data_IF_208773630918
#
_entry.id   IF_208773630918
#
_cell.length_a   1.000
_cell.length_b   1.000
_cell.length_c   1.000
_cell.angle_alpha   90.00
_cell.angle_beta   90.00
_cell.angle_gamma   90.00
#
_symmetry.space_group_name_H-M   'P 1'
#
loop_
_entity.id
_entity.type
_entity.pdbx_description
1 polymer ?
#
# COMPACT_ATOMS: atom_id res chain seq x y z
N UNK A 1 12.29 -34.29 4.39
CA UNK A 1 12.96 -33.79 3.42
C UNK A 1 12.87 -32.49 4.04
N UNK A 2 14.02 -32.05 4.28
CA UNK A 2 14.07 -29.92 4.87
C UNK A 2 13.49 -29.21 3.96
N UNK A 3 12.63 -28.38 4.01
CA UNK A 3 12.05 -27.28 3.29
C UNK A 3 11.68 -26.25 3.77
N UNK A 4 11.92 -25.32 3.14
CA UNK A 4 11.45 -23.69 3.64
C UNK A 4 11.15 -23.11 2.20
N UNK A 5 9.69 -22.68 2.60
CA UNK A 5 8.38 -22.44 1.72
C UNK A 5 8.60 -20.67 1.76
N UNK A 6 8.48 -20.20 0.87
CA UNK A 6 8.49 -18.32 0.78
C UNK A 6 8.13 -17.73 -0.50
N UNK A 7 7.33 -17.02 -0.03
CA UNK A 7 6.97 -16.18 -1.48
C UNK A 7 7.56 -14.59 -1.37
N UNK A 8 7.13 -13.86 -2.38
CA UNK A 8 7.69 -12.80 -2.74
C UNK A 8 6.10 -11.38 -2.60
N UNK A 9 6.63 -10.39 -1.73
CA UNK A 9 5.53 -9.73 -1.60
C UNK A 9 5.62 -8.06 -2.03
N UNK A 10 4.58 -7.31 -2.15
CA UNK A 10 4.53 -5.79 -2.76
C UNK A 10 4.09 -5.16 -1.78
N UNK A 11 4.99 -4.47 -1.05
CA UNK A 11 4.28 -3.58 0.08
C UNK A 11 4.58 -1.72 -0.82
N UNK A 12 3.63 -1.13 0.24
CA UNK A 12 3.92 0.27 -0.19
C UNK A 12 5.00 1.16 0.84
N UNK A 13 5.42 2.74 0.63
CA UNK A 13 6.07 2.94 1.67
C UNK A 13 4.96 3.31 2.96
N UNK A 14 5.97 3.01 3.93
CA UNK A 14 5.15 3.15 5.41
C UNK A 14 4.15 2.59 5.79
N UNK A 15 3.79 1.23 4.85
CA UNK A 15 3.33 0.12 5.31
C UNK A 15 3.51 -0.87 6.54
N UNK A 16 3.18 -1.01 7.41
CA UNK A 16 3.69 -2.42 8.38
C UNK A 16 3.68 -3.38 7.44
N UNK A 17 4.90 -4.25 7.50
CA UNK A 17 5.40 -5.16 7.05
C UNK A 17 6.16 -6.34 8.54
N UNK A 18 6.11 -7.71 8.20
CA UNK A 18 6.58 -8.12 9.01
C UNK A 18 7.38 -9.62 8.12
N UNK A 19 8.49 -9.98 8.38
CA UNK A 19 8.48 -11.55 7.93
C UNK A 19 7.89 -12.45 7.93
N UNK A 20 7.43 -12.57 8.62
CA UNK A 20 6.21 -13.93 8.52
C UNK A 20 5.29 -13.67 7.64
N UNK A 21 5.30 -12.11 6.76
CA UNK A 21 4.06 -12.46 5.83
C UNK A 21 4.60 -12.97 4.44
N UNK A 22 5.82 -13.01 4.63
CA UNK A 22 6.20 -13.89 3.02
C UNK A 22 6.30 -15.46 3.30
N UNK A 23 6.31 -15.87 4.97
CA UNK A 23 6.57 -17.35 4.88
C UNK A 23 4.78 -17.97 4.52
N UNK A 24 5.49 -19.28 3.85
CA UNK A 24 4.23 -20.22 3.65
C UNK A 24 4.31 -21.72 4.04
N UNK A 25 5.31 -22.00 4.40
CA UNK A 25 5.74 -23.21 5.40
C UNK A 25 7.10 -23.65 5.32
N UNK A 26 7.49 -24.28 6.68
CA UNK A 26 8.58 -25.46 6.55
C UNK A 26 8.43 -26.55 6.92
N UNK A 27 9.11 -27.35 6.83
CA UNK A 27 9.41 -28.94 7.06
C UNK A 27 10.82 -29.58 7.15
N UNK A 28 10.84 -30.70 8.22
CA UNK A 28 11.79 -31.15 8.88
C UNK A 28 12.16 -32.27 8.00
N UNK A 29 13.13 -32.76 8.56
CA UNK A 29 14.02 -34.06 7.83
C UNK A 29 12.71 -35.09 7.74
N UNK A 30 12.17 -35.39 8.69
CA UNK A 30 11.17 -36.10 8.60
C UNK A 30 9.85 -35.76 8.12
N UNK A 31 9.68 -34.52 7.48
CA UNK A 31 8.48 -34.33 6.91
C UNK A 31 7.37 -33.60 7.65
N UNK A 32 7.58 -33.45 8.87
CA UNK A 32 6.57 -32.95 9.90
C UNK A 32 6.71 -31.41 9.40
N UNK A 33 5.67 -30.32 9.94
CA UNK A 33 5.52 -28.79 9.93
C UNK A 33 6.38 -28.61 11.26
N UNK A 34 6.63 -27.04 10.62
CA UNK A 34 8.03 -26.30 11.37
C UNK A 34 7.16 -25.75 11.60
N UNK A 35 6.79 -24.37 13.07
CA UNK A 35 6.45 -23.19 13.11
C UNK A 35 7.54 -22.31 12.57
N UNK A 36 6.89 -20.71 12.30
CA UNK A 36 8.00 -19.74 11.58
C UNK A 36 8.64 -18.97 12.85
N UNK A 37 8.31 -19.52 14.05
CA UNK A 37 9.54 -18.82 15.24
C UNK A 37 10.62 -20.03 15.47
N UNK A 38 10.92 -21.18 14.51
CA UNK A 38 11.70 -21.96 14.71
C UNK A 38 12.91 -21.02 13.67
N UNK A 39 12.23 -20.44 12.67
CA UNK A 39 13.49 -20.41 11.83
C UNK A 39 14.20 -19.48 11.89
N UNK A 40 15.66 -19.62 11.79
CA UNK A 40 16.35 -18.09 11.62
C UNK A 40 16.13 -17.05 10.29
N UNK A 41 15.42 -15.82 10.60
CA UNK A 41 15.09 -14.76 9.83
C UNK A 41 16.55 -13.47 9.58
N UNK A 42 17.28 -13.51 8.74
CA UNK A 42 17.36 -12.51 8.69
C UNK A 42 16.73 -11.40 7.45
N UNK A 43 16.05 -10.06 8.22
CA UNK A 43 15.79 -9.19 7.74
C UNK A 43 16.31 -7.60 7.63
N UNK A 44 17.60 -8.05 8.05
CA UNK A 44 18.41 -7.14 8.28
C UNK A 44 18.46 -5.82 7.46
N UNK A 45 18.04 -5.98 5.71
CA UNK A 45 18.06 -5.17 5.15
C UNK A 45 17.10 -4.09 4.98
N UNK A 46 15.92 -5.27 5.81
CA UNK A 46 14.67 -4.45 5.34
C UNK A 46 14.18 -3.14 5.60
N UNK A 47 14.26 -2.03 4.92
CA UNK A 47 13.63 -1.00 4.41
C UNK A 47 12.77 -0.61 3.96
N UNK A 48 11.46 -0.53 4.89
CA UNK A 48 10.02 -0.21 4.62
C UNK A 48 9.79 1.41 4.14
N UNK A 49 10.68 2.46 4.57
CA UNK A 49 10.17 3.97 4.41
C UNK A 49 10.61 4.08 3.46
N UNK A 50 11.15 3.71 2.52
CA UNK A 50 11.64 3.78 1.27
C UNK A 50 11.52 3.14 -0.36
N UNK A 51 11.41 4.06 -1.54
CA UNK A 51 10.72 2.20 -2.27
C UNK A 51 12.34 1.87 -3.07
N UNK A 52 12.08 0.63 -3.04
CA UNK A 52 12.97 0.11 -3.40
C UNK A 52 12.93 -1.28 -3.11
N UNK A 53 13.62 -2.52 -3.35
CA UNK A 53 13.59 -3.96 -3.51
C UNK A 53 14.76 -4.44 -2.07
N UNK A 54 14.24 -5.35 -1.16
CA UNK A 54 15.61 -5.74 -0.10
C UNK A 54 15.12 -7.22 -0.20
N UNK A 55 15.90 -7.93 0.05
CA UNK A 55 15.83 -9.70 0.19
C UNK A 55 16.17 -9.83 1.78
N UNK A 56 14.54 -10.90 1.85
CA UNK A 56 14.55 -11.65 3.02
C UNK A 56 15.51 -12.88 3.33
N UNK A 57 16.13 -13.36 4.27
CA UNK A 57 16.94 -15.20 4.24
C UNK A 57 16.11 -15.52 5.32
N UNK A 58 15.66 -17.08 5.02
CA UNK A 58 14.85 -17.34 6.22
C UNK A 58 15.62 -18.83 6.54
N UNK A 59 16.20 -19.60 7.22
CA UNK A 59 16.99 -20.78 7.37
C UNK A 59 16.33 -21.33 8.39
N UNK A 60 16.17 -23.16 8.20
CA UNK A 60 16.02 -24.04 9.02
C UNK A 60 17.14 -25.33 8.59
N UNK A 61 17.64 -25.58 9.54
CA UNK A 61 18.58 -26.84 9.36
C UNK A 61 19.52 -27.05 8.54
N UNK A 62 20.08 -25.70 8.28
CA UNK A 62 21.04 -25.24 6.93
C UNK A 62 20.69 -25.10 5.84
N UNK A 63 19.09 -25.55 5.63
CA UNK A 63 18.47 -25.15 4.33
C UNK A 63 17.94 -23.20 4.46
N UNK A 64 18.14 -22.97 3.39
CA UNK A 64 17.87 -21.35 3.06
C UNK A 64 17.12 -21.04 1.72
N UNK A 65 16.15 -20.49 2.24
CA UNK A 65 15.28 -19.58 1.06
C UNK A 65 14.87 -18.21 1.15
N UNK A 66 15.00 -17.19 -0.36
CA UNK A 66 14.63 -15.91 0.12
C UNK A 66 13.80 -15.40 -0.71
N UNK A 67 12.75 -14.14 0.37
CA UNK A 67 11.79 -13.93 -0.29
C UNK A 67 12.21 -12.36 -0.92
N UNK A 68 11.97 -11.91 -1.87
CA UNK A 68 11.84 -10.84 -2.42
C UNK A 68 10.87 -9.52 -1.83
N UNK A 69 11.16 -8.65 -1.29
CA UNK A 69 10.23 -7.79 -0.78
C UNK A 69 10.27 -6.39 -1.70
N UNK A 70 9.29 -6.24 -1.89
CA UNK A 70 9.45 -5.24 -3.34
C UNK A 70 8.62 -3.61 -2.31
N UNK A 71 9.25 -2.26 -2.20
CA UNK A 71 7.98 -1.35 -1.52
C UNK A 71 8.49 -0.27 -3.00
N UNK A 72 6.91 -0.12 -3.12
CA UNK A 72 6.63 0.82 -3.90
C UNK A 72 6.57 2.21 -3.33
N UNK A 73 6.52 3.18 -3.64
CA UNK A 73 5.89 4.52 -3.48
C UNK A 73 4.26 4.58 -3.44
N UNK A 74 3.34 5.09 -2.58
CA UNK A 74 2.58 5.81 -2.72
C UNK A 74 1.86 6.64 -3.35
N UNK A 75 1.12 6.37 -4.71
CA UNK A 75 0.95 7.36 -5.72
C UNK A 75 -0.38 8.63 -5.04
N UNK A 76 -1.24 8.06 -3.86
CA UNK A 76 -2.40 8.35 -3.58
C UNK A 76 -2.49 9.98 -3.78
N UNK A 77 -3.52 10.63 -4.53
CA UNK A 77 -3.37 12.28 -4.84
C UNK A 77 -5.27 12.28 -5.37
N UNK A 78 -5.07 13.71 -4.92
CA UNK A 78 -6.68 14.19 -5.21
C UNK A 78 -6.91 15.60 -5.71
N UNK A 79 -6.49 15.61 -7.36
CA UNK A 79 -6.02 17.12 -7.64
C UNK A 79 -7.71 17.99 -7.91
N UNK A 80 -7.58 18.71 -7.43
CA UNK A 80 -9.10 19.89 -7.98
C UNK A 80 -8.12 21.42 -7.74
N UNK A 81 -9.15 22.20 -8.65
CA UNK A 81 -8.99 23.65 -8.82
C UNK A 81 -10.04 24.54 -8.03
N UNK A 82 -9.31 25.32 -7.98
CA UNK A 82 -10.38 26.23 -7.49
C UNK A 82 -11.40 27.18 -8.98
N UNK A 83 -12.57 27.92 -8.55
CA UNK A 83 -13.97 28.31 -9.61
C UNK A 83 -14.36 29.35 -8.70
N UNK A 84 -14.74 30.10 -9.58
CA UNK A 84 -15.59 31.63 -9.45
C UNK A 84 -17.00 31.32 -10.12
N UNK A 85 -17.82 31.40 -9.57
CA UNK A 85 -19.11 31.35 -10.09
C UNK A 85 -20.10 32.81 -9.24
N UNK A 86 -21.19 33.06 -10.13
CA UNK A 86 -22.00 34.09 -9.76
C UNK A 86 -22.92 33.49 -8.28
N UNK A 87 -23.54 33.92 -7.74
CA UNK A 87 -24.43 33.86 -6.60
C UNK A 87 -25.77 33.27 -7.35
N UNK A 88 -26.06 32.47 -6.66
CA UNK A 88 -27.56 31.70 -7.24
C UNK A 88 -27.12 30.38 -8.28
N UNK A 89 -26.10 30.49 -9.11
CA UNK A 89 -25.64 29.50 -10.00
C UNK A 89 -25.36 28.31 -9.34
N UNK A 90 -25.77 27.78 -10.45
CA UNK A 90 -26.03 25.68 -9.72
C UNK A 90 -24.48 25.69 -9.81
N UNK A 91 -23.59 24.83 -8.49
CA UNK A 91 -22.29 23.91 -9.09
C UNK A 91 -22.32 22.88 -8.29
N UNK A 92 -21.58 21.74 -8.25
CA UNK A 92 -21.49 20.78 -8.28
C UNK A 92 -19.95 20.26 -7.68
N UNK A 93 -19.56 19.82 -6.69
CA UNK A 93 -17.90 19.62 -6.60
C UNK A 93 -17.20 18.82 -7.42
N UNK A 94 -17.91 18.26 -8.65
CA UNK A 94 -17.97 17.61 -9.88
C UNK A 94 -16.92 18.96 -10.22
N UNK A 95 -17.11 19.93 -10.59
CA UNK A 95 -17.05 20.84 -11.45
C UNK A 95 -15.31 21.67 -11.15
N UNK A 96 -14.58 21.16 -9.88
CA UNK A 96 -13.55 21.39 -9.01
C UNK A 96 -12.62 20.12 -9.37
N UNK A 97 -13.66 19.20 -9.42
CA UNK A 97 -12.40 18.01 -9.79
C UNK A 97 -12.03 18.01 -11.35
N UNK A 98 -10.34 17.16 -10.98
CA UNK A 98 -9.13 17.17 -12.28
C UNK A 98 -9.36 15.86 -12.25
N UNK A 99 -8.83 14.91 -11.07
CA UNK A 99 -8.18 13.49 -11.07
C UNK A 99 -8.29 13.32 -9.70
N UNK A 100 -8.28 11.45 -9.16
CA UNK A 100 -7.93 10.99 -8.32
C UNK A 100 -6.76 10.15 -8.83
N UNK A 101 -6.36 9.42 -7.67
CA UNK A 101 -5.06 8.62 -8.34
C UNK A 101 -5.03 7.79 -6.94
N UNK A 102 -5.16 6.16 -7.39
CA UNK A 102 -4.62 5.23 -5.79
C UNK A 102 -4.01 4.81 -5.87
N UNK A 103 -3.13 4.22 -4.60
CA UNK A 103 -2.06 3.87 -4.30
C UNK A 103 -1.25 3.32 -5.78
N UNK A 104 -1.43 2.80 -6.30
CA UNK A 104 -0.63 2.13 -7.37
C UNK A 104 -0.76 3.37 -8.70
N UNK A 105 -1.54 4.23 -8.54
CA UNK A 105 -1.21 5.16 -9.67
C UNK A 105 -2.24 5.04 -10.65
N UNK A 106 -3.57 4.23 -10.61
CA UNK A 106 -4.63 4.12 -11.54
C UNK A 106 -5.62 5.71 -10.91
N UNK A 107 -6.22 6.36 -12.08
CA UNK A 107 -7.00 6.82 -12.19
C UNK A 107 -8.14 6.33 -11.60
N UNK A 108 -8.91 7.13 -10.18
CA UNK A 108 -10.19 6.96 -9.36
C UNK A 108 -11.32 7.72 -9.84
N UNK A 109 -12.27 7.07 -9.85
CA UNK A 109 -13.37 7.78 -10.91
C UNK A 109 -14.14 8.50 -9.49
N UNK A 110 -14.51 9.98 -9.75
CA UNK A 110 -15.45 10.76 -8.88
C UNK A 110 -16.38 10.18 -8.26
N UNK A 111 -16.84 8.92 -8.71
CA UNK A 111 -18.46 8.54 -7.52
C UNK A 111 -17.46 7.43 -6.48
N UNK A 112 -16.23 7.11 -6.83
CA UNK A 112 -15.68 6.58 -6.14
C UNK A 112 -15.04 7.85 -4.49
N UNK A 113 -14.99 8.70 -4.40
CA UNK A 113 -14.73 9.88 -4.11
C UNK A 113 -16.05 10.18 -2.64
N UNK A 114 -15.77 10.52 -1.21
CA UNK A 114 -16.64 11.35 -0.64
C UNK A 114 -16.65 12.45 -0.48
N UNK A 115 -17.35 13.24 -0.32
CA UNK A 115 -17.42 14.82 -0.68
C UNK A 115 -17.87 15.55 0.23
N UNK A 116 -17.92 16.41 0.92
CA UNK A 116 -18.14 17.88 1.73
C UNK A 116 -18.50 18.77 1.18
N UNK A 117 -19.56 18.89 0.83
CA UNK A 117 -20.10 19.90 0.02
C UNK A 117 -20.60 20.78 1.19
N UNK A 118 -21.10 20.62 2.33
CA UNK A 118 -21.54 20.82 3.20
C UNK A 118 -21.70 22.65 3.64
N UNK A 119 -20.56 22.77 2.85
CA UNK A 119 -19.53 24.41 3.51
C UNK A 119 -20.51 25.05 2.70
N UNK A 120 -20.31 24.41 1.02
CA UNK A 120 -20.70 25.79 -0.03
C UNK A 120 -22.33 26.50 -0.07
N UNK A 121 -22.41 27.26 -0.25
CA UNK A 121 -23.41 28.03 -0.06
C UNK A 121 -23.26 29.00 -1.27
N UNK A 122 -24.04 28.85 -2.39
CA UNK A 122 -23.82 29.59 -4.15
C UNK A 122 -24.94 30.64 -3.85
N UNK A 123 -25.72 30.49 -2.84
CA UNK A 123 -26.84 31.33 -2.42
C UNK A 123 -26.41 32.81 -2.31
N UNK A 124 -25.31 32.39 -1.81
CA UNK A 124 -24.83 34.18 -1.00
C UNK A 124 -23.28 34.57 -1.67
N UNK A 125 -22.75 35.54 -1.52
CA UNK A 125 -21.57 35.86 -2.18
C UNK A 125 -20.68 35.67 -0.72
N UNK A 126 -19.15 35.04 -1.36
CA UNK A 126 -18.48 34.77 -0.31
C UNK A 126 -17.41 33.75 -0.92
N UNK A 127 -16.43 33.22 -0.20
CA UNK A 127 -15.53 32.04 -0.31
C UNK A 127 -15.96 31.16 0.74
N UNK A 128 -16.11 29.82 0.13
CA UNK A 128 -16.85 28.71 0.95
C UNK A 128 -15.76 27.49 0.95
#
# INVERSE_FOLDING_TARGET
MTAVNVHDSTIYVGDNWQAEDNFDSALDKDGNPIDFQELTVDASKAETSKAGTFEVTYTYDGVTSTAIVTVKEKMTAVNVHDSTIYVGDNWEAKDNFDSALDKDGNDVDFSALTVDASKADTSKAGSF
#
